data_IF_199566638870
#
_entry.id   IF_199566638870
#
_cell.length_a   1.000
_cell.length_b   1.000
_cell.length_c   1.000
_cell.angle_alpha   90.00
_cell.angle_beta   90.00
_cell.angle_gamma   90.00
#
_symmetry.space_group_name_H-M   'P 1'
#
loop_
_entity.id
_entity.type
_entity.pdbx_description
1 polymer ?
#
# COMPACT_ATOMS: atom_id res chain seq x y z
N UNK A 1 3.20 15.13 -41.64
CA UNK A 1 3.63 15.75 -40.53
C UNK A 1 2.61 15.98 -39.18
N UNK A 2 3.39 15.49 -37.98
CA UNK A 2 2.74 15.93 -36.78
C UNK A 2 2.60 17.00 -36.52
N UNK A 3 2.03 18.04 -36.70
CA UNK A 3 1.86 19.78 -36.51
C UNK A 3 2.20 19.35 -34.86
N UNK A 4 3.11 20.64 -34.55
CA UNK A 4 4.39 20.53 -33.07
C UNK A 4 3.71 20.83 -32.23
N UNK A 5 2.22 20.97 -31.83
CA UNK A 5 1.24 21.19 -30.56
C UNK A 5 1.07 19.57 -30.42
N UNK A 6 1.00 18.64 -31.34
CA UNK A 6 0.69 17.50 -31.16
C UNK A 6 1.81 16.49 -30.30
N UNK A 7 2.66 16.91 -30.60
CA UNK A 7 4.26 16.33 -29.77
C UNK A 7 4.22 16.80 -28.65
N UNK A 8 3.54 18.32 -28.38
CA UNK A 8 4.02 19.37 -26.85
C UNK A 8 3.22 18.39 -25.81
N UNK A 9 1.39 18.07 -26.67
CA UNK A 9 0.62 17.61 -25.73
C UNK A 9 0.55 16.20 -25.64
N UNK A 10 1.68 15.40 -25.92
CA UNK A 10 2.06 13.87 -26.04
C UNK A 10 3.29 13.77 -24.63
N UNK A 11 4.31 14.70 -24.84
CA UNK A 11 5.24 15.02 -24.05
C UNK A 11 4.77 15.66 -22.19
N UNK A 12 3.51 16.64 -22.59
CA UNK A 12 3.28 16.65 -21.26
C UNK A 12 2.10 15.82 -20.82
N UNK A 13 1.73 14.93 -21.75
CA UNK A 13 0.76 13.74 -21.22
C UNK A 13 2.03 12.80 -20.42
N UNK A 14 2.81 12.04 -21.14
CA UNK A 14 3.80 11.57 -20.89
C UNK A 14 4.45 11.78 -19.59
N UNK A 15 4.93 13.05 -19.35
CA UNK A 15 5.18 13.63 -17.73
C UNK A 15 4.66 13.72 -16.35
N UNK A 16 2.67 13.77 -16.99
CA UNK A 16 1.55 13.51 -15.83
C UNK A 16 1.73 12.54 -15.79
N UNK A 17 1.52 11.42 -16.21
CA UNK A 17 1.68 10.03 -16.06
C UNK A 17 2.96 9.44 -15.32
N UNK A 18 3.69 9.84 -15.51
CA UNK A 18 5.21 9.48 -14.93
C UNK A 18 5.08 10.31 -13.59
N UNK A 19 4.85 11.04 -13.42
CA UNK A 19 4.83 12.00 -12.30
C UNK A 19 3.58 10.88 -11.74
N UNK A 20 2.27 10.93 -11.40
CA UNK A 20 1.29 10.13 -10.98
C UNK A 20 1.94 8.95 -10.95
N UNK A 21 2.70 8.27 -11.48
CA UNK A 21 3.00 6.76 -10.75
C UNK A 21 4.01 6.84 -10.02
N UNK A 22 4.92 8.02 -9.86
CA UNK A 22 5.94 7.99 -8.98
C UNK A 22 5.10 8.55 -7.53
N UNK A 23 4.32 9.17 -7.41
CA UNK A 23 3.50 9.62 -6.36
C UNK A 23 2.50 8.18 -6.02
N UNK A 24 1.92 7.31 -6.47
CA UNK A 24 1.33 6.15 -6.15
C UNK A 24 2.67 5.05 -5.83
N UNK A 25 4.03 5.51 -5.60
CA UNK A 25 5.09 4.62 -5.11
C UNK A 25 5.15 5.05 -3.91
N UNK A 26 4.79 5.86 -3.14
CA UNK A 26 4.31 6.29 -1.97
C UNK A 26 3.45 5.20 -0.58
N UNK A 27 4.01 4.02 -0.58
CA UNK A 27 3.52 3.08 -0.08
C UNK A 27 3.50 3.17 1.02
N UNK A 28 2.16 3.78 1.78
CA UNK A 28 2.07 4.16 3.29
C UNK A 28 2.85 2.71 3.87
N UNK A 29 3.67 3.00 5.15
CA UNK A 29 4.29 2.22 5.65
C UNK A 29 3.65 1.19 6.79
N UNK A 30 3.78 0.37 6.49
CA UNK A 30 2.82 -1.00 7.39
C UNK A 30 2.73 -0.44 9.12
N UNK A 31 1.25 -0.97 9.34
CA UNK A 31 1.84 0.49 11.19
C UNK A 31 1.93 -1.15 11.48
N UNK A 32 3.13 -1.24 12.66
CA UNK A 32 3.26 -2.27 13.28
C UNK A 32 2.47 -2.53 14.91
N UNK A 33 1.55 -3.38 14.86
CA UNK A 33 0.69 -3.36 16.11
C UNK A 33 1.13 -5.24 17.02
N UNK A 34 1.74 -4.60 17.99
CA UNK A 34 2.16 -5.19 19.10
C UNK A 34 0.85 -5.68 20.15
N UNK A 35 0.69 -7.09 19.69
CA UNK A 35 -0.29 -7.45 20.19
C UNK A 35 0.13 -8.90 21.01
N UNK A 36 0.10 -8.65 22.48
CA UNK A 36 0.49 -9.64 23.86
C UNK A 36 -1.11 -9.85 24.23
N UNK A 37 -1.32 -11.46 23.85
CA UNK A 37 -2.89 -12.01 24.34
C UNK A 37 -1.82 -13.62 24.85
N UNK A 38 -2.39 -14.03 25.87
CA UNK A 38 -2.24 -14.97 26.44
C UNK A 38 -2.99 -16.16 26.17
N UNK A 39 -3.15 -16.25 24.50
CA UNK A 39 -3.60 -17.41 23.74
C UNK A 39 -4.76 -18.05 23.95
N UNK A 40 -5.72 -18.07 24.68
CA UNK A 40 -6.78 -18.61 24.54
C UNK A 40 -7.24 -18.74 23.12
N UNK A 41 -8.78 -19.71 22.94
CA UNK A 41 -9.04 -20.39 21.83
C UNK A 41 -9.86 -18.76 21.10
N UNK A 42 -10.08 -17.80 21.57
CA UNK A 42 -11.05 -16.56 21.37
C UNK A 42 -9.64 -15.71 20.74
N UNK A 43 -8.54 -15.41 21.00
CA UNK A 43 -7.24 -15.03 20.79
C UNK A 43 -7.33 -15.10 19.06
N UNK A 44 -6.72 -16.98 19.25
CA UNK A 44 -6.77 -17.35 17.60
C UNK A 44 -7.55 -17.11 16.95
N UNK A 45 -9.18 -16.66 17.14
CA UNK A 45 -10.15 -15.66 16.42
C UNK A 45 -10.07 -14.66 15.93
N UNK A 46 -9.76 -13.87 16.47
CA UNK A 46 -9.33 -12.00 16.32
C UNK A 46 -8.03 -12.21 15.80
N UNK A 47 -6.87 -13.42 15.56
CA UNK A 47 -5.94 -13.10 15.21
C UNK A 47 -6.63 -13.45 13.81
N UNK A 48 -7.12 -14.40 13.36
CA UNK A 48 -7.46 -15.13 12.22
C UNK A 48 -8.58 -13.79 11.31
N UNK A 49 -9.30 -12.90 12.48
CA UNK A 49 -9.76 -11.75 12.29
C UNK A 49 -9.18 -10.65 11.14
N UNK A 50 -8.01 -10.74 12.35
CA UNK A 50 -7.14 -9.77 11.81
C UNK A 50 -6.41 -10.32 10.39
N UNK A 51 -5.88 -11.37 10.40
CA UNK A 51 -5.43 -11.98 9.17
C UNK A 51 -6.19 -11.91 7.88
N UNK A 52 -7.43 -11.89 8.11
CA UNK A 52 -8.46 -12.04 7.12
C UNK A 52 -8.94 -10.26 6.35
N UNK A 53 -8.42 -9.18 7.36
CA UNK A 53 -8.21 -8.17 6.78
C UNK A 53 -6.96 -7.70 6.13
N UNK A 54 -7.33 -6.50 4.68
CA UNK A 54 -6.37 -6.31 3.93
C UNK A 54 -4.91 -6.16 4.77
N UNK A 55 -3.89 -7.27 4.45
CA UNK A 55 -2.54 -7.27 5.11
C UNK A 55 -1.44 -5.98 4.74
N UNK A 56 -2.03 -4.76 3.66
CA UNK A 56 -1.57 -3.90 2.91
C UNK A 56 -1.83 -2.79 4.38
N UNK A 57 -2.10 -2.68 4.99
CA UNK A 57 -2.54 -2.04 6.27
C UNK A 57 -2.21 -2.26 7.50
N UNK A 58 -1.90 -3.46 7.98
CA UNK A 58 -1.03 -4.11 8.88
C UNK A 58 0.11 -5.03 8.88
N UNK A 59 0.82 -4.83 9.68
CA UNK A 59 2.38 -5.88 10.04
C UNK A 59 2.36 -6.58 11.59
N UNK A 60 1.85 -8.04 11.49
CA UNK A 60 1.70 -8.66 12.76
C UNK A 60 3.18 -8.90 13.38
N UNK A 61 3.90 -8.68 14.37
CA UNK A 61 5.25 -9.11 15.11
C UNK A 61 4.92 -9.54 16.21
N UNK A 62 5.30 -10.84 16.73
CA UNK A 62 5.48 -11.39 17.68
C UNK A 62 7.04 -11.32 18.24
N UNK A 63 7.14 -10.77 19.83
CA UNK A 63 8.56 -10.82 20.13
C UNK A 63 8.93 -11.88 21.05
N UNK A 64 10.27 -11.66 20.70
CA UNK A 64 11.15 -13.54 21.34
C UNK A 64 10.97 -13.47 23.20
#
# INVERSE_FOLDING_TARGET
MTPPWRTATAVVLLVVTAMATVAATATAAPRRILVDTDMDTDDLLALLYLLKLNRSEFDLQEDT
#
